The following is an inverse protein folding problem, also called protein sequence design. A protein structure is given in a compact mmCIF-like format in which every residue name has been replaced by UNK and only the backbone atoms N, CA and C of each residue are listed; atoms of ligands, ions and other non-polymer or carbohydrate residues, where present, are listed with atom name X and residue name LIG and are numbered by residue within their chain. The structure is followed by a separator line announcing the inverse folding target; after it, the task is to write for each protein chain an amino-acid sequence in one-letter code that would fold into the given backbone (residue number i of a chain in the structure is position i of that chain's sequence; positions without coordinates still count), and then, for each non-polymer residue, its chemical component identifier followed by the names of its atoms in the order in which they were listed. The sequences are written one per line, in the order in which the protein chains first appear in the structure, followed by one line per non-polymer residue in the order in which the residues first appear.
data_IF_757349243968
#
_entry.id   IF_757349243968
#
_cell.length_a   1.000
_cell.length_b   1.000
_cell.length_c   1.000
_cell.angle_alpha   90.00
_cell.angle_beta   90.00
_cell.angle_gamma   90.00
#
_symmetry.space_group_name_H-M   'P 1'
#
loop_
_entity.id
_entity.type
_entity.pdbx_description
1 polymer ?
#
# COMPACT_ATOMS: atom_id res chain seq x y z
N UNK A 1 -9.50 -6.72 8.60
CA UNK A 1 -8.17 -7.05 8.17
C UNK A 1 -7.82 -8.33 9.45
N UNK A 2 -7.22 -9.95 8.62
CA UNK A 2 -6.78 -10.70 9.53
C UNK A 2 -5.16 -11.53 9.28
N UNK A 3 -5.06 -11.98 10.39
CA UNK A 3 -3.72 -12.19 10.30
C UNK A 3 -3.43 -13.23 10.99
N UNK A 4 -2.72 -14.44 10.37
CA UNK A 4 -2.53 -15.71 11.26
C UNK A 4 -0.86 -16.29 11.54
N UNK A 5 -0.51 -16.58 12.46
CA UNK A 5 0.39 -17.24 12.61
C UNK A 5 0.35 -18.40 13.36
N UNK A 6 1.24 -18.65 13.22
CA UNK A 6 1.58 -20.71 13.98
C UNK A 6 3.50 -20.53 14.44
N UNK A 7 3.11 -20.74 16.08
CA UNK A 7 4.23 -21.33 16.40
C UNK A 7 4.49 -22.35 17.22
N UNK A 8 5.58 -23.27 16.81
CA UNK A 8 5.97 -24.46 17.63
C UNK A 8 6.85 -23.67 18.79
N UNK A 9 6.55 -24.57 19.70
CA UNK A 9 7.80 -23.69 21.20
C UNK A 9 7.80 -25.18 21.75
N UNK A 10 8.57 -25.14 22.89
CA UNK A 10 9.14 -26.36 24.31
C UNK A 10 7.29 -25.62 25.02
N UNK A 11 6.74 -26.90 25.36
CA UNK A 11 5.69 -27.12 26.44
C UNK A 11 6.22 -26.36 27.91
N UNK A 12 7.23 -26.22 28.45
CA UNK A 12 7.74 -25.33 29.04
C UNK A 12 7.58 -23.99 29.37
N UNK A 13 7.67 -23.42 27.88
CA UNK A 13 7.81 -22.00 27.54
C UNK A 13 6.04 -21.18 27.06
N UNK A 14 5.10 -22.69 27.42
CA UNK A 14 3.78 -22.28 26.24
C UNK A 14 3.20 -20.90 27.50
N UNK A 15 3.43 -20.99 28.93
CA UNK A 15 2.85 -19.95 29.28
C UNK A 15 3.46 -18.93 29.20
N UNK A 16 4.72 -18.49 29.42
CA UNK A 16 5.29 -17.23 29.13
C UNK A 16 4.56 -16.72 27.63
N UNK A 17 4.67 -17.42 26.45
CA UNK A 17 4.37 -16.94 25.65
C UNK A 17 3.12 -16.29 25.15
N UNK A 18 1.93 -17.50 25.86
CA UNK A 18 0.83 -16.80 26.16
C UNK A 18 0.61 -15.19 26.63
N UNK A 19 1.57 -15.44 27.86
CA UNK A 19 1.59 -13.92 29.16
C UNK A 19 1.85 -12.77 27.72
N UNK A 20 3.27 -12.95 26.94
CA UNK A 20 3.56 -12.35 25.91
C UNK A 20 2.88 -11.63 25.51
N UNK A 21 2.06 -12.80 24.24
CA UNK A 21 0.73 -12.76 23.63
C UNK A 21 -0.07 -11.69 24.12
N UNK A 22 -0.41 -11.87 25.59
CA UNK A 22 -1.83 -10.75 26.00
C UNK A 22 -1.11 -9.82 26.49
N UNK A 23 0.01 -9.69 26.69
CA UNK A 23 0.56 -8.13 26.64
C UNK A 23 0.93 -7.37 25.69
N UNK A 24 1.03 -8.04 24.53
CA UNK A 24 1.24 -7.21 22.54
C UNK A 24 -0.12 -6.55 22.77
N UNK A 25 -1.74 -7.99 22.57
CA UNK A 25 -2.63 -7.52 22.52
C UNK A 25 -3.40 -6.21 24.08
N UNK A 26 -2.84 -5.87 24.37
CA UNK A 26 -2.65 -4.78 25.67
C UNK A 26 -1.85 -3.46 24.92
N UNK A 27 -0.69 -3.94 24.70
CA UNK A 27 0.09 -2.44 23.91
C UNK A 27 -1.00 -2.15 23.14
N UNK A 28 -1.35 -2.91 22.03
CA UNK A 28 -1.82 -2.16 20.67
C UNK A 28 -3.21 -2.14 20.88
N UNK A 29 -3.90 -2.29 21.80
CA UNK A 29 -5.53 -1.90 22.16
C UNK A 29 -4.70 -0.17 22.63
N UNK A 30 -4.12 -0.20 23.51
CA UNK A 30 -3.74 1.17 23.91
C UNK A 30 -2.99 1.85 22.56
N UNK A 31 -2.46 1.79 21.66
CA UNK A 31 -1.94 2.26 20.72
C UNK A 31 -3.15 3.12 19.54
N UNK A 32 -3.60 1.40 19.42
CA UNK A 32 -4.53 1.97 18.42
C UNK A 32 -6.75 2.49 18.93
N UNK A 33 -6.31 2.90 20.13
CA UNK A 33 -7.73 3.21 20.92
C UNK A 33 -8.02 4.32 20.16
N UNK A 34 -9.87 3.39 19.95
CA UNK A 34 -10.62 4.62 19.34
C UNK A 34 -10.38 4.72 17.39
N UNK A 35 -9.55 3.74 17.16
CA UNK A 35 -9.15 4.06 15.82
C UNK A 35 -9.56 2.03 15.30
N UNK A 36 -9.02 1.45 16.21
CA UNK A 36 -9.45 0.17 15.51
C UNK A 36 -10.10 -0.39 16.77
N UNK A 37 -11.38 -0.14 17.10
CA UNK A 37 -11.93 -0.55 18.25
C UNK A 37 -12.52 -2.27 18.59
N UNK A 38 -12.09 -3.17 17.54
CA UNK A 38 -12.22 -4.60 17.27
C UNK A 38 -11.01 -5.08 17.33
N UNK A 39 -9.92 -4.50 17.61
CA UNK A 39 -8.58 -5.50 17.46
C UNK A 39 -8.49 -6.29 18.87
N UNK A 40 -8.28 -7.89 18.41
CA UNK A 40 -8.44 -8.75 19.50
C UNK A 40 -7.46 -9.79 19.03
N UNK A 41 -6.80 -10.38 20.01
CA UNK A 41 -5.56 -11.49 19.15
C UNK A 41 -6.60 -12.72 20.32
N UNK A 42 -6.65 -13.97 19.46
CA UNK A 42 -7.03 -15.45 19.55
C UNK A 42 -5.94 -16.21 19.65
N UNK A 43 -6.31 -16.67 20.39
CA UNK A 43 -4.81 -17.84 20.66
C UNK A 43 -5.54 -19.68 20.76
N UNK A 44 -4.57 -20.46 20.28
CA UNK A 44 -5.05 -21.31 20.42
C UNK A 44 -4.27 -22.76 20.39
N UNK A 45 -3.97 -23.27 21.07
CA UNK A 45 -2.66 -23.96 21.83
C UNK A 45 -2.76 -25.71 21.27
N UNK A 46 -2.35 -26.40 20.95
CA UNK A 46 -2.28 -27.80 20.61
C UNK A 46 -1.48 -28.22 20.86
N UNK A 47 -1.00 -29.65 21.49
CA UNK A 47 -0.04 -30.50 21.77
C UNK A 47 0.55 -31.40 20.39
N UNK A 48 1.65 -30.92 20.10
CA UNK A 48 2.00 -32.07 18.47
C UNK A 48 3.68 -32.21 18.95
N UNK A 49 3.69 -33.99 18.47
CA UNK A 49 4.71 -34.69 18.91
C UNK A 49 5.46 -34.72 18.25
N UNK A 50 5.09 -34.50 16.85
CA UNK A 50 6.05 -34.51 15.08
C UNK A 50 5.50 -33.17 14.36
N UNK A 51 6.80 -32.28 14.75
CA UNK A 51 6.28 -30.98 13.95
C UNK A 51 7.89 -30.84 13.31
N UNK A 52 7.42 -30.50 12.06
CA UNK A 52 8.57 -29.92 11.11
C UNK A 52 8.74 -28.80 11.27
N UNK A 53 9.76 -27.95 11.57
CA UNK A 53 10.22 -26.63 12.29
C UNK A 53 11.40 -26.30 11.50
N UNK A 54 11.64 -24.83 11.25
CA UNK A 54 13.11 -24.50 10.89
C UNK A 54 13.72 -24.71 11.89
N UNK A 55 14.96 -24.89 11.10
CA UNK A 55 16.15 -25.06 12.57
C UNK A 55 16.04 -23.41 12.78
N UNK A 56 17.41 -23.64 13.92
CA UNK A 56 17.40 -22.31 14.82
C UNK A 56 17.76 -21.15 14.20
N UNK A 57 18.83 -21.45 12.73
CA UNK A 57 19.48 -20.37 11.77
C UNK A 57 18.55 -20.29 11.36
N UNK A 58 17.58 -20.54 10.39
CA UNK A 58 16.88 -20.61 9.99
C UNK A 58 16.00 -19.46 10.23
N UNK A 59 15.19 -19.87 11.76
CA UNK A 59 14.52 -19.13 12.32
C UNK A 59 15.00 -17.87 12.89
N UNK A 60 15.81 -17.69 12.63
CA UNK A 60 17.06 -16.07 13.30
C UNK A 60 16.71 -15.63 11.99
N UNK A 61 17.47 -16.32 10.89
CA UNK A 61 17.25 -15.27 9.18
C UNK A 61 15.74 -14.78 9.40
N UNK A 62 14.85 -15.68 8.85
CA UNK A 62 13.49 -15.08 8.80
C UNK A 62 12.85 -13.87 9.60
N UNK A 63 13.06 -14.02 11.21
CA UNK A 63 12.61 -13.37 12.12
C UNK A 63 13.27 -11.86 11.93
N UNK A 64 14.75 -12.43 11.78
CA UNK A 64 15.75 -11.10 11.81
C UNK A 64 15.47 -10.05 10.21
N UNK A 65 15.11 -10.75 9.01
CA UNK A 65 14.65 -10.66 7.82
C UNK A 65 13.65 -9.45 7.64
N UNK A 66 12.71 -10.17 8.56
CA UNK A 66 11.29 -9.76 8.97
C UNK A 66 11.08 -8.50 9.89
N UNK A 67 12.16 -8.09 10.62
CA UNK A 67 12.65 -7.17 11.52
C UNK A 67 12.86 -6.32 10.66
N UNK A 68 14.55 -6.29 9.62
CA UNK A 68 15.08 -5.71 9.14
C UNK A 68 14.26 -5.19 7.94
N UNK A 69 13.22 -5.50 6.88
CA UNK A 69 12.59 -5.43 5.91
C UNK A 69 11.96 -3.63 6.24
N UNK A 70 11.97 -3.03 5.31
CA UNK A 70 11.67 -1.96 5.15
C UNK A 70 10.16 -1.80 5.36
N UNK A 71 9.40 -1.37 5.97
CA UNK A 71 7.67 -0.97 5.91
C UNK A 71 7.27 0.15 6.00
N UNK A 72 5.92 0.86 5.57
CA UNK A 72 5.27 1.87 6.02
C UNK A 72 5.94 3.13 4.70
N UNK A 73 5.58 4.00 5.47
CA UNK A 73 5.62 5.78 4.79
C UNK A 73 7.15 5.77 4.61
N UNK A 74 7.85 6.09 3.29
CA UNK A 74 9.18 6.30 3.58
C UNK A 74 9.29 7.32 3.21
N UNK A 75 8.36 8.48 2.13
CA UNK A 75 8.74 10.11 1.85
C UNK A 75 7.40 10.73 1.93
N UNK A 76 6.81 11.89 2.37
CA UNK A 76 5.78 12.76 1.96
C UNK A 76 6.20 13.64 0.86
N UNK A 77 5.51 13.68 -0.55
CA UNK A 77 5.68 14.85 -1.25
C UNK A 77 5.99 16.03 -1.08
N UNK A 78 7.15 16.35 -1.32
CA UNK A 78 7.56 18.17 -1.52
C UNK A 78 6.87 18.92 -2.53
N UNK A 79 6.36 18.33 -3.60
CA UNK A 79 5.12 19.34 -4.50
C UNK A 79 3.34 19.51 -4.28
N UNK A 80 3.65 18.80 -2.97
CA UNK A 80 1.74 18.88 -2.55
C UNK A 80 1.93 18.42 -1.18
N UNK A 81 1.65 19.07 -0.37
CA UNK A 81 1.79 18.76 0.98
C UNK A 81 0.47 18.09 1.98
N UNK A 82 1.17 17.65 2.24
CA UNK A 82 0.81 16.60 3.15
C UNK A 82 0.40 15.09 2.38
N UNK A 83 0.85 14.84 1.15
CA UNK A 83 0.45 14.07 0.35
C UNK A 83 1.67 12.97 0.81
N UNK A 84 1.68 11.50 0.62
CA UNK A 84 2.54 10.73 0.87
C UNK A 84 3.08 10.51 -0.78
N UNK A 85 4.10 10.59 -1.53
CA UNK A 85 4.96 10.47 -2.70
C UNK A 85 5.50 8.95 -2.62
N UNK A 86 5.82 7.85 -1.84
CA UNK A 86 6.46 7.23 -1.24
C UNK A 86 6.29 6.12 -0.20
N UNK A 87 5.65 5.28 -0.42
CA UNK A 87 5.63 4.02 0.62
C UNK A 87 5.62 2.33 0.28
N UNK A 88 6.29 1.94 0.94
CA UNK A 88 5.53 0.12 0.64
C UNK A 88 4.68 -0.44 2.40
N UNK A 89 4.11 -1.84 1.57
CA UNK A 89 3.83 -2.55 2.37
C UNK A 89 4.26 -3.93 2.32
N UNK A 90 4.78 -4.36 3.28
CA UNK A 90 4.74 -6.04 3.39
C UNK A 90 3.58 -6.28 3.58
N UNK A 91 2.86 -7.15 2.60
CA UNK A 91 1.18 -7.14 2.81
C UNK A 91 1.27 -8.44 3.02
N UNK A 92 2.15 -9.46 2.29
CA UNK A 92 2.41 -11.21 2.30
C UNK A 92 3.23 -11.73 3.02
N UNK A 93 3.28 -12.67 3.85
CA UNK A 93 4.03 -13.35 4.17
C UNK A 93 3.59 -14.80 4.38
N UNK A 94 4.19 -15.68 3.55
CA UNK A 94 3.91 -16.92 3.56
C UNK A 94 4.70 -18.40 3.71
N UNK A 95 4.92 -19.22 4.00
CA UNK A 95 5.89 -20.13 4.25
C UNK A 95 5.58 -20.88 2.94
N UNK A 96 6.34 -21.51 2.50
CA UNK A 96 7.16 -22.37 1.30
C UNK A 96 7.70 -23.56 1.97
N UNK A 97 7.73 -24.47 0.54
CA UNK A 97 8.24 -26.16 1.08
C UNK A 97 9.53 -25.99 1.77
N UNK A 98 10.72 -24.66 1.01
CA UNK A 98 11.66 -24.44 1.29
C UNK A 98 11.73 -23.19 1.63
N UNK A 99 11.10 -22.46 2.97
CA UNK A 99 11.14 -21.36 3.62
C UNK A 99 10.32 -20.32 3.34
N UNK A 100 10.48 -18.79 3.59
CA UNK A 100 9.59 -18.10 3.61
C UNK A 100 9.08 -16.95 2.38
N UNK A 101 8.40 -16.69 2.04
CA UNK A 101 7.94 -15.67 0.68
C UNK A 101 6.73 -14.33 1.28
N UNK A 102 8.18 -13.55 0.93
CA UNK A 102 7.52 -12.17 1.51
C UNK A 102 7.50 -11.21 0.26
N UNK A 103 5.83 -10.73 0.22
CA UNK A 103 5.54 -9.90 -0.75
C UNK A 103 5.54 -8.61 -0.10
N UNK A 104 6.04 -7.58 -0.57
CA UNK A 104 6.10 -6.23 -0.90
C UNK A 104 5.51 -5.24 -2.29
N UNK A 105 4.41 -4.65 -1.94
CA UNK A 105 3.84 -3.58 -2.49
C UNK A 105 4.27 -2.28 -2.45
N UNK A 106 5.06 -1.52 -3.25
CA UNK A 106 6.09 -0.65 -3.41
C UNK A 106 5.51 0.61 -4.45
N UNK A 107 5.09 1.63 -3.93
CA UNK A 107 4.42 2.52 -4.59
C UNK A 107 5.38 3.91 -4.67
N UNK A 108 5.21 4.70 -5.72
CA UNK A 108 6.14 6.30 -5.47
C UNK A 108 5.24 6.77 -6.40
N UNK A 109 4.80 8.18 -6.65
CA UNK A 109 4.87 8.99 -7.66
C UNK A 109 5.75 9.50 -8.17
N UNK A 110 7.31 9.43 -7.90
CA UNK A 110 8.62 9.23 -8.44
C UNK A 110 9.17 7.78 -8.77
N UNK A 111 9.83 7.46 -9.87
CA UNK A 111 10.27 6.28 -10.53
C UNK A 111 11.59 6.12 -9.79
N UNK A 112 12.75 7.28 -9.99
CA UNK A 112 13.71 7.12 -8.83
C UNK A 112 13.80 6.39 -7.51
N UNK A 113 12.67 7.38 -6.71
CA UNK A 113 12.40 6.55 -5.54
C UNK A 113 11.93 5.39 -5.05
N UNK A 114 11.32 4.74 -6.24
CA UNK A 114 10.60 3.81 -5.98
C UNK A 114 12.17 2.17 -6.60
N UNK A 115 12.73 2.78 -7.20
CA UNK A 115 13.56 2.01 -7.88
C UNK A 115 15.05 2.37 -6.09
N UNK A 116 15.24 3.37 -5.64
CA UNK A 116 16.06 3.53 -4.62
C UNK A 116 15.23 2.03 -3.74
N UNK A 117 13.92 2.06 -3.04
CA UNK A 117 12.88 1.56 -2.34
C UNK A 117 13.37 -0.17 -2.45
N UNK A 118 13.17 -0.12 -4.15
CA UNK A 118 13.28 -1.85 -4.52
C UNK A 118 14.84 -2.30 -4.12
N UNK A 119 15.95 -1.61 -4.57
CA UNK A 119 16.97 -1.58 -3.54
C UNK A 119 17.59 -2.23 -2.50
N UNK A 120 16.39 -0.85 -1.74
CA UNK A 120 16.90 -0.71 -0.59
C UNK A 120 16.17 -2.86 0.14
N UNK A 121 14.78 -3.50 -0.28
CA UNK A 121 14.18 -4.32 -0.23
C UNK A 121 15.20 -5.60 -0.82
N UNK A 122 15.60 -5.47 -1.77
CA UNK A 122 16.79 -6.36 -3.11
C UNK A 122 17.98 -6.32 -1.46
N UNK A 123 18.42 -5.60 -1.21
CA UNK A 123 19.82 -5.57 -0.43
C UNK A 123 19.44 -6.20 1.20
N UNK A 124 18.41 -5.74 2.05
CA UNK A 124 17.72 -6.48 2.57
C UNK A 124 17.50 -7.77 2.72
N UNK A 125 17.24 -8.31 1.51
CA UNK A 125 16.62 -9.40 1.02
C UNK A 125 17.99 -10.54 0.91
N UNK A 126 19.57 -10.11 0.23
CA UNK A 126 20.33 -10.71 0.00
C UNK A 126 21.11 -11.01 0.83
N UNK A 127 21.27 -9.90 2.26
CA UNK A 127 21.73 -9.74 3.10
C UNK A 127 21.09 -11.01 4.02
N UNK A 128 20.24 -11.44 4.30
CA UNK A 128 19.38 -12.64 4.65
C UNK A 128 19.68 -14.03 3.83
N UNK A 129 20.47 -13.62 2.88
CA UNK A 129 20.35 -14.84 2.00
C UNK A 129 19.32 -15.48 1.28
N UNK A 130 18.46 -14.07 0.46
CA UNK A 130 17.28 -14.86 -0.01
C UNK A 130 17.08 -13.76 -1.21
N UNK A 131 16.22 -14.37 -2.43
CA UNK A 131 16.16 -13.59 -3.82
C UNK A 131 14.93 -12.99 -4.05
N UNK A 132 14.98 -11.74 -4.42
CA UNK A 132 13.81 -11.24 -4.87
C UNK A 132 13.73 -11.23 -6.58
N UNK A 133 12.01 -11.35 -6.89
CA UNK A 133 11.46 -10.70 -7.89
C UNK A 133 10.73 -10.03 -8.23
N UNK A 134 10.63 -9.37 -9.07
CA UNK A 134 10.15 -7.92 -9.59
C UNK A 134 8.82 -8.40 -10.39
N UNK A 135 7.76 -8.36 -9.88
CA UNK A 135 6.32 -8.54 -10.81
C UNK A 135 5.35 -7.51 -10.73
N UNK A 136 4.41 -6.70 -11.83
CA UNK A 136 3.69 -6.04 -12.37
C UNK A 136 4.33 -4.70 -11.89
N UNK A 137 5.13 -4.47 -12.58
CA UNK A 137 6.04 -2.79 -12.29
C UNK A 137 4.98 -1.98 -13.59
N UNK A 138 5.17 -0.82 -12.73
CA UNK A 138 4.75 0.39 -14.26
C UNK A 138 5.27 1.63 -13.33
N UNK A 139 4.89 2.38 -14.32
CA UNK A 139 5.48 3.56 -14.38
C UNK A 139 4.66 4.63 -13.36
N UNK A 140 5.65 5.40 -12.31
CA UNK A 140 5.02 6.55 -11.78
C UNK A 140 4.53 7.35 -12.43
N UNK A 141 3.79 7.93 -11.82
CA UNK A 141 2.87 9.26 -12.13
C UNK A 141 3.07 10.37 -11.44
N UNK A 142 4.24 10.89 -11.91
CA UNK A 142 4.51 11.98 -10.99
C UNK A 142 4.07 13.38 -11.86
N UNK A 143 3.63 14.17 -10.40
CA UNK A 143 3.26 15.34 -10.54
C UNK A 143 4.00 16.23 -11.38
N UNK A 144 3.19 17.03 -12.20
CA UNK A 144 3.84 17.97 -13.38
C UNK A 144 3.33 19.28 -12.83
N UNK A 145 4.15 20.21 -12.70
CA UNK A 145 3.80 21.61 -11.95
C UNK A 145 3.22 22.88 -13.16
N UNK A 146 3.68 21.74 -14.49
CA UNK A 146 3.05 23.12 -15.67
C UNK A 146 2.03 21.78 -16.31
N UNK A 147 1.01 22.44 -16.19
CA UNK A 147 -0.29 21.51 -16.88
C UNK A 147 -0.99 22.51 -17.60
N UNK A 148 -0.95 22.12 -19.28
CA UNK A 148 -2.19 23.34 -19.54
C UNK A 148 -3.76 22.59 -19.65
N UNK A 149 -3.66 21.26 -19.34
CA UNK A 149 -5.60 20.54 -19.25
C UNK A 149 -5.89 21.33 -17.80
N UNK A 150 -4.71 21.06 -16.60
CA UNK A 150 -5.37 21.55 -15.56
C UNK A 150 -5.94 22.74 -15.20
N UNK A 151 -5.64 23.79 -15.59
CA UNK A 151 -6.83 25.15 -15.73
C UNK A 151 -7.69 24.89 -16.35
N UNK A 152 -8.11 24.43 -17.44
CA UNK A 152 -9.26 23.79 -18.37
C UNK A 152 -9.93 23.46 -17.18
N UNK A 153 -9.93 21.96 -16.61
CA UNK A 153 -10.73 21.60 -15.79
C UNK A 153 -10.98 21.73 -14.88
N UNK A 154 -9.98 22.89 -13.67
CA UNK A 154 -10.50 23.59 -13.09
C UNK A 154 -11.49 25.09 -12.76
N UNK A 155 -11.25 25.25 -14.01
CA UNK A 155 -12.69 26.43 -14.88
C UNK A 155 -13.67 25.28 -14.81
N UNK A 156 -13.85 24.56 -15.82
CA UNK A 156 -14.92 23.48 -15.77
C UNK A 156 -15.49 22.73 -14.85
N UNK A 157 -14.91 22.54 -13.88
CA UNK A 157 -15.16 21.77 -12.55
C UNK A 157 -15.69 23.26 -11.63
N UNK A 158 -15.18 24.26 -11.51
CA UNK A 158 -16.26 25.68 -10.65
C UNK A 158 -17.72 26.00 -11.54
N UNK A 159 -17.61 25.67 -12.59
CA UNK A 159 -18.80 26.03 -13.76
C UNK A 159 -19.51 25.04 -12.97
N UNK A 160 -19.14 23.51 -13.03
CA UNK A 160 -20.69 22.22 -12.69
C UNK A 160 -20.76 22.05 -10.87
N UNK A 161 -19.99 22.45 -9.94
CA UNK A 161 -19.74 21.93 -9.18
C UNK A 161 -19.67 23.09 -8.15
N UNK A 162 -19.98 24.68 -8.46
CA UNK A 162 -19.94 25.86 -7.77
C UNK A 162 -18.45 25.56 -6.62
N UNK A 163 -17.70 25.00 -6.90
CA UNK A 163 -16.39 25.21 -5.94
C UNK A 163 -15.25 24.73 -6.55
N UNK A 164 -13.83 25.46 -6.43
CA UNK A 164 -12.49 24.96 -6.34
C UNK A 164 -12.66 23.38 -6.31
N UNK A 165 -11.61 22.74 -7.65
CA UNK A 165 -11.65 21.21 -7.17
C UNK A 165 -10.23 20.87 -5.98
N UNK A 166 -9.91 20.12 -5.19
CA UNK A 166 -8.84 19.42 -4.64
C UNK A 166 -8.05 18.67 -5.47
N UNK A 167 -6.94 19.73 -5.47
CA UNK A 167 -5.60 19.10 -6.27
C UNK A 167 -4.54 17.85 -5.59
N UNK A 168 -4.68 16.81 -5.71
CA UNK A 168 -4.78 15.50 -5.06
C UNK A 168 -2.73 14.83 -6.08
N UNK A 169 -2.20 14.32 -5.64
CA UNK A 169 -1.17 13.62 -5.91
C UNK A 169 -2.11 12.17 -5.54
N UNK A 170 -1.42 10.91 -6.15
CA UNK A 170 -1.53 9.68 -5.73
C UNK A 170 -0.23 8.53 -6.36
N UNK A 171 0.32 8.61 -5.00
CA UNK A 171 1.42 7.04 -5.29
C UNK A 171 1.03 5.75 -5.98
N UNK A 172 -0.57 5.81 -6.79
CA UNK A 172 -1.25 4.47 -6.76
C UNK A 172 -0.76 3.91 -7.76
N UNK A 173 -0.75 3.02 -8.54
CA UNK A 173 -0.91 2.65 -9.76
C UNK A 173 -2.27 3.20 -10.57
N UNK A 174 -2.01 4.13 -11.27
CA UNK A 174 -3.45 4.45 -12.43
C UNK A 174 -2.92 4.19 -13.86
N UNK A 175 -3.64 4.27 -14.81
CA UNK A 175 -3.40 4.45 -16.08
C UNK A 175 -2.63 5.33 -16.32
N UNK A 176 -2.35 6.52 -16.07
CA UNK A 176 -1.84 7.59 -16.53
C UNK A 176 -0.13 7.73 -16.50
N UNK A 177 -0.21 6.99 -15.54
CA UNK A 177 1.42 6.15 -15.43
C UNK A 177 1.70 5.48 -16.83
N UNK A 178 0.94 4.63 -17.14
CA UNK A 178 1.22 3.81 -18.11
C UNK A 178 1.23 4.13 -19.46
N UNK A 179 0.14 5.40 -19.59
CA UNK A 179 0.32 6.51 -20.59
C UNK A 179 1.32 7.08 -21.00
N UNK A 180 2.15 7.59 -19.85
CA UNK A 180 3.29 8.48 -19.49
C UNK A 180 4.34 7.76 -19.84
N UNK A 181 4.77 6.41 -19.41
CA UNK A 181 5.51 5.74 -20.05
C UNK A 181 5.25 5.35 -21.47
N UNK A 182 4.65 5.57 -22.35
CA UNK A 182 4.44 5.57 -23.87
C UNK A 182 4.48 6.88 -24.37
N UNK A 183 3.98 7.70 -23.80
CA UNK A 183 4.05 9.32 -24.53
C UNK A 183 4.14 10.18 -23.51
N UNK A 184 5.63 10.45 -23.03
CA UNK A 184 6.15 11.38 -21.75
C UNK A 184 5.48 12.74 -21.86
N UNK A 185 5.31 13.30 -23.08
CA UNK A 185 4.49 14.90 -23.34
C UNK A 185 3.78 14.55 -22.74
N UNK A 186 2.61 13.48 -22.81
CA UNK A 186 1.35 13.89 -22.13
C UNK A 186 0.98 14.87 -20.82
N UNK A 187 -0.34 15.60 -21.27
CA UNK A 187 -0.51 15.94 -20.17
C UNK A 187 -1.84 15.02 -19.25
N UNK A 188 -1.61 14.77 -18.05
CA UNK A 188 -2.75 13.77 -17.38
C UNK A 188 -3.26 14.47 -16.74
N UNK A 189 -4.78 14.09 -16.60
CA UNK A 189 -5.38 14.38 -14.87
C UNK A 189 -6.32 13.39 -14.98
N UNK A 190 -6.33 12.97 -13.84
CA UNK A 190 -7.46 11.88 -13.28
C UNK A 190 -8.54 12.23 -12.59
N UNK A 191 -9.59 11.70 -13.03
CA UNK A 191 -11.13 12.10 -12.59
C UNK A 191 -11.91 11.70 -12.62
N UNK A 192 -13.04 11.19 -11.90
CA UNK A 192 -14.32 10.37 -12.20
C UNK A 192 -15.37 10.89 -11.09
N UNK A 193 -16.33 10.10 -11.06
CA UNK A 193 -17.37 9.44 -10.46
C UNK A 193 -17.28 9.46 -8.60
N UNK A 194 -18.39 9.90 -7.92
CA UNK A 194 -17.84 8.77 -6.70
C UNK A 194 -17.83 7.62 -6.70
N UNK A 195 -17.38 7.02 -5.46
CA UNK A 195 -17.20 5.61 -5.67
C UNK A 195 -17.07 5.22 -4.30
N UNK A 196 -17.93 4.25 -3.67
CA UNK A 196 -17.95 3.98 -2.27
C UNK A 196 -17.40 2.72 -1.84
N UNK A 197 -16.61 2.53 -0.76
CA UNK A 197 -16.61 1.19 -0.52
C UNK A 197 -15.40 0.50 -1.79
N UNK A 198 -14.90 1.28 -2.94
CA UNK A 198 -13.39 0.42 -3.32
C UNK A 198 -12.82 -0.49 -2.76
N UNK A 199 -12.80 -1.56 -3.83
CA UNK A 199 -11.80 -2.72 -3.54
C UNK A 199 -12.71 -3.59 -2.39
N UNK A 200 -14.07 -3.64 -2.17
CA UNK A 200 -14.67 -4.40 -1.11
C UNK A 200 -16.03 -5.38 -2.22
N UNK A 201 -16.49 -5.91 -1.52
CA UNK A 201 -17.97 -6.76 -2.39
C UNK A 201 -18.97 -5.73 -2.09
N UNK A 202 -19.42 -4.58 -1.10
CA UNK A 202 -19.81 -3.31 -1.21
C UNK A 202 -19.69 -2.30 -1.65
N UNK A 203 -18.52 -2.33 -3.07
CA UNK A 203 -18.41 -1.27 -4.05
C UNK A 203 -19.57 -0.71 -4.58
N UNK A 204 -20.00 0.70 -4.54
CA UNK A 204 -21.08 1.27 -4.85
C UNK A 204 -20.58 2.42 -5.83
N UNK A 205 -21.13 2.80 -6.93
CA UNK A 205 -21.30 3.71 -7.86
C UNK A 205 -21.77 4.83 -7.47
N UNK A 206 -21.80 6.11 -7.02
CA UNK A 206 -22.89 7.17 -7.00
C UNK A 206 -23.37 7.60 -8.53
N UNK A 207 -25.08 6.93 -8.88
CA UNK A 207 -25.39 7.58 -10.39
C UNK A 207 -25.54 8.83 -10.18
N UNK A 208 -25.63 9.51 -9.24
CA UNK A 208 -25.77 11.15 -9.79
C UNK A 208 -24.30 12.07 -9.91
N UNK A 209 -23.40 11.28 -9.25
CA UNK A 209 -21.97 11.69 -9.27
C UNK A 209 -21.37 11.53 -10.53
N UNK A 210 -21.81 10.08 -11.35
CA UNK A 210 -21.52 9.65 -12.67
C UNK A 210 -21.86 10.92 -13.88
N UNK A 211 -23.52 11.32 -13.75
CA UNK A 211 -23.96 12.43 -14.47
C UNK A 211 -23.37 13.79 -14.21
N UNK A 212 -23.07 14.16 -13.26
CA UNK A 212 -22.28 15.10 -13.01
C UNK A 212 -20.93 15.35 -13.51
N UNK A 213 -20.45 14.42 -13.69
CA UNK A 213 -18.66 13.47 -14.15
C UNK A 213 -19.30 13.77 -15.86
N UNK A 214 -20.24 13.33 -16.49
CA UNK A 214 -20.29 13.33 -17.79
C UNK A 214 -20.47 14.71 -18.31
N UNK A 215 -21.07 15.74 -17.36
CA UNK A 215 -21.38 16.89 -17.83
C UNK A 215 -20.05 17.74 -17.92
N UNK A 216 -19.47 17.28 -16.76
CA UNK A 216 -18.24 18.04 -16.54
C UNK A 216 -17.18 17.81 -17.70
N UNK A 217 -17.00 16.57 -18.20
CA UNK A 217 -15.99 15.87 -19.10
C UNK A 217 -16.63 16.56 -20.16
N UNK A 218 -18.04 16.64 -20.87
CA UNK A 218 -18.41 17.29 -22.20
C UNK A 218 -17.81 18.91 -22.11
N UNK A 219 -17.68 19.70 -21.33
CA UNK A 219 -17.42 21.02 -21.01
C UNK A 219 -16.09 21.17 -20.66
N UNK A 220 -15.19 20.36 -20.27
CA UNK A 220 -13.71 20.24 -20.65
C UNK A 220 -13.43 20.05 -21.83
N UNK A 221 -13.74 19.31 -22.72
CA UNK A 221 -13.78 18.92 -24.12
C UNK A 221 -14.43 20.05 -24.83
N UNK A 222 -15.26 20.45 -24.73
CA UNK A 222 -15.40 22.01 -25.15
C UNK A 222 -14.69 23.29 -25.18
N UNK A 223 -13.78 22.96 -24.03
CA UNK A 223 -12.87 24.40 -23.66
C UNK A 223 -11.51 23.67 -24.03
N UNK A 224 -11.13 22.80 -23.93
CA UNK A 224 -9.94 22.48 -24.83
C UNK A 224 -10.19 22.61 -26.25
N UNK A 225 -8.93 23.44 -27.00
CA UNK A 225 -9.14 24.19 -28.59
C UNK A 225 -7.62 23.99 -28.79
#
# INVERSE_FOLDING_TARGET
MEAHASLVAALEDTEQILVMIRNMEDVWNAEFMGEEPGLTVKTETEKITDAVVFSKDTTQKVVGYLKASPNGLKEYSRKVAGATETSLNLGVVSMKENGVEAAFLIRSAVDSRKQQVLEEVDAVTKAFGGTGTISSAYQAWQYKPQSELRPVMIEAYKEIYGKEPEICIIHGGLECGIFLGKRPDLDCVSCGPDVLDIHSYNERLDIASTQRSWEFLKLVLKNCK
#
